data_IF_183859244734
#
_entry.id   IF_183859244734
#
_cell.length_a   1.000
_cell.length_b   1.000
_cell.length_c   1.000
_cell.angle_alpha   90.00
_cell.angle_beta   90.00
_cell.angle_gamma   90.00
#
_symmetry.space_group_name_H-M   'P 1'
#
loop_
_entity.id
_entity.type
_entity.pdbx_description
1 polymer ?
#
# COMPACT_ATOMS: atom_id res chain seq x y z
N UNK A 1 -31.37 -3.66 -26.02
CA UNK A 1 -29.94 -3.48 -25.14
C UNK A 1 -30.15 -5.03 -24.10
N UNK A 2 -29.02 -5.68 -24.27
CA UNK A 2 -28.49 -7.06 -23.67
C UNK A 2 -27.71 -6.63 -22.22
N UNK A 3 -28.56 -6.28 -21.14
CA UNK A 3 -27.49 -6.32 -19.82
C UNK A 3 -26.68 -7.49 -19.66
N UNK A 4 -25.75 -8.02 -19.52
CA UNK A 4 -24.89 -8.77 -19.16
C UNK A 4 -24.37 -8.83 -17.70
N UNK A 5 -25.19 -8.91 -16.88
CA UNK A 5 -24.63 -9.46 -15.62
C UNK A 5 -23.59 -10.47 -15.25
N UNK A 6 -22.62 -9.70 -15.24
CA UNK A 6 -21.48 -10.69 -14.85
C UNK A 6 -21.40 -11.05 -13.11
N UNK A 7 -22.04 -12.34 -12.94
CA UNK A 7 -22.21 -12.88 -11.71
C UNK A 7 -20.53 -13.97 -11.87
N UNK A 8 -19.65 -13.33 -11.06
CA UNK A 8 -18.23 -14.33 -10.51
C UNK A 8 -18.66 -15.59 -10.26
N UNK A 9 -18.60 -16.16 -11.22
CA UNK A 9 -18.72 -18.24 -11.65
C UNK A 9 -18.21 -18.48 -9.80
N UNK A 10 -19.15 -19.21 -9.08
CA UNK A 10 -18.44 -19.65 -7.81
C UNK A 10 -17.41 -20.63 -8.18
N UNK A 11 -16.70 -21.03 -9.30
CA UNK A 11 -15.53 -21.48 -9.42
C UNK A 11 -14.68 -20.62 -9.66
N UNK A 12 -14.65 -18.83 -9.57
CA UNK A 12 -13.65 -18.40 -9.26
C UNK A 12 -13.47 -18.66 -7.30
N UNK A 13 -14.40 -18.02 -6.78
CA UNK A 13 -14.10 -18.16 -5.19
C UNK A 13 -13.69 -19.56 -5.01
N UNK A 14 -13.94 -20.69 -5.81
CA UNK A 14 -13.26 -21.80 -5.39
C UNK A 14 -11.90 -21.68 -5.71
N UNK A 15 -11.26 -21.39 -6.49
CA UNK A 15 -9.56 -20.72 -6.77
C UNK A 15 -8.73 -20.22 -5.92
N UNK A 16 -9.31 -19.11 -5.45
CA UNK A 16 -9.30 -17.63 -4.50
C UNK A 16 -9.31 -18.42 -3.23
N UNK A 17 -10.15 -19.52 -2.69
CA UNK A 17 -9.96 -20.21 -1.58
C UNK A 17 -8.77 -21.32 -1.08
N UNK A 18 -8.92 -21.87 -2.47
CA UNK A 18 -7.43 -23.37 -3.03
C UNK A 18 -6.38 -22.29 -2.67
N UNK A 19 -6.40 -21.42 -3.82
CA UNK A 19 -4.96 -19.91 -3.03
C UNK A 19 -4.37 -20.00 -2.11
N UNK A 20 -5.75 -19.48 -1.45
CA UNK A 20 -5.38 -19.13 0.20
C UNK A 20 -5.24 -20.55 0.88
N UNK A 21 -5.96 -21.25 0.73
CA UNK A 21 -5.07 -22.61 1.52
C UNK A 21 -3.60 -23.02 1.04
N UNK A 22 -3.09 -22.87 0.06
CA UNK A 22 -1.86 -23.17 -0.20
C UNK A 22 -0.64 -22.17 0.05
N UNK A 23 -1.16 -20.93 0.77
CA UNK A 23 -0.25 -19.99 1.55
C UNK A 23 -0.01 -20.59 3.25
N UNK A 24 -1.22 -21.28 3.72
CA UNK A 24 -0.86 -21.50 5.47
C UNK A 24 -0.41 -23.23 5.12
N UNK A 25 0.13 -23.99 3.88
CA UNK A 25 0.38 -25.22 4.30
C UNK A 25 2.15 -25.50 4.76
N UNK A 26 2.79 -24.22 4.58
CA UNK A 26 4.29 -24.25 4.68
C UNK A 26 5.13 -23.51 5.87
N UNK A 27 4.15 -24.30 6.69
CA UNK A 27 4.82 -23.94 8.76
C UNK A 27 5.18 -25.70 8.66
N UNK A 28 6.46 -26.13 7.68
CA UNK A 28 7.13 -27.61 8.30
C UNK A 28 8.16 -26.83 8.90
N UNK A 29 8.46 -27.30 10.23
CA UNK A 29 10.00 -26.67 11.18
C UNK A 29 11.35 -27.63 10.37
N UNK A 30 11.70 -27.32 9.15
CA UNK A 30 12.86 -27.76 9.11
C UNK A 30 14.14 -27.63 9.83
N UNK A 31 14.48 -29.21 10.30
CA UNK A 31 15.77 -29.19 11.48
C UNK A 31 16.82 -28.00 10.84
N UNK A 32 17.34 -27.56 11.53
CA UNK A 32 18.51 -26.03 11.65
C UNK A 32 19.76 -26.89 10.53
N UNK A 33 19.44 -26.76 9.14
CA UNK A 33 20.84 -26.67 8.45
C UNK A 33 21.16 -25.23 8.67
N UNK A 34 22.12 -24.83 9.41
CA UNK A 34 23.43 -23.52 9.48
C UNK A 34 23.68 -23.36 7.77
N UNK A 35 22.50 -22.51 7.36
CA UNK A 35 22.37 -22.07 6.54
C UNK A 35 22.86 -20.65 6.70
N UNK A 36 24.27 -20.35 6.41
CA UNK A 36 24.82 -18.61 6.43
C UNK A 36 24.18 -17.77 5.89
N UNK A 37 23.15 -16.95 6.39
CA UNK A 37 22.15 -16.30 5.67
C UNK A 37 22.99 -15.38 5.91
N UNK A 38 23.34 -14.87 4.33
CA UNK A 38 24.54 -13.51 4.41
C UNK A 38 24.08 -12.41 5.22
N UNK A 39 24.79 -11.14 6.07
CA UNK A 39 24.32 -10.86 6.80
C UNK A 39 23.59 -9.50 6.28
N UNK A 40 23.23 -9.48 5.09
CA UNK A 40 22.49 -8.48 4.54
C UNK A 40 20.94 -9.00 4.44
N UNK A 41 20.71 -10.34 4.58
CA UNK A 41 18.81 -11.45 4.28
C UNK A 41 18.63 -10.75 5.93
N UNK A 42 19.46 -10.69 6.88
CA UNK A 42 19.35 -10.90 8.43
C UNK A 42 18.65 -9.20 9.01
N UNK A 43 18.82 -8.31 7.87
CA UNK A 43 18.67 -7.34 8.54
C UNK A 43 17.86 -6.68 7.18
N UNK A 44 16.75 -7.76 6.34
CA UNK A 44 15.65 -7.45 5.12
C UNK A 44 14.22 -7.31 6.10
N UNK A 45 13.79 -6.83 6.38
CA UNK A 45 12.36 -7.43 6.61
C UNK A 45 11.39 -7.27 5.77
N UNK A 46 10.32 -7.79 5.75
CA UNK A 46 9.48 -7.85 4.06
C UNK A 46 8.08 -7.42 5.17
N UNK A 47 7.01 -6.85 4.84
CA UNK A 47 6.13 -6.12 5.66
C UNK A 47 5.30 -5.41 4.22
N UNK A 48 4.13 -4.12 5.02
CA UNK A 48 3.37 -3.26 3.68
C UNK A 48 2.82 -2.50 4.88
N UNK A 49 2.30 -1.42 3.94
CA UNK A 49 1.17 -0.36 4.24
C UNK A 49 -0.19 -0.56 4.20
N UNK A 50 -1.29 -0.56 5.13
CA UNK A 50 -2.62 -0.41 4.29
C UNK A 50 -2.96 1.44 4.57
N UNK A 51 -3.70 2.03 3.62
CA UNK A 51 -4.15 3.11 3.67
C UNK A 51 -5.55 3.67 3.20
N UNK A 52 -5.93 4.12 4.22
CA UNK A 52 -7.27 4.59 3.95
C UNK A 52 -8.00 6.11 4.00
N UNK A 53 -8.30 6.82 2.82
CA UNK A 53 -8.61 7.87 3.07
C UNK A 53 -10.34 8.35 2.71
N UNK A 54 -11.02 9.16 3.59
CA UNK A 54 -12.57 9.41 3.11
C UNK A 54 -12.64 10.96 2.77
N UNK A 55 -13.35 11.31 2.23
CA UNK A 55 -13.90 12.21 1.72
C UNK A 55 -15.36 12.49 1.20
N UNK A 56 -15.54 13.95 1.46
CA UNK A 56 -17.86 14.05 1.24
C UNK A 56 -17.67 13.47 0.01
N UNK A 57 -18.41 12.37 -0.04
CA UNK A 57 -18.85 11.77 -1.77
C UNK A 57 -17.58 10.37 -2.12
N UNK A 58 -16.79 10.34 -1.38
CA UNK A 58 -15.44 9.22 -1.83
C UNK A 58 -14.87 8.53 -1.13
N UNK A 59 -14.11 7.80 -1.31
CA UNK A 59 -13.37 7.04 -0.63
C UNK A 59 -12.07 6.45 -1.62
N UNK A 60 -11.15 6.44 -0.89
CA UNK A 60 -9.61 5.46 -1.53
C UNK A 60 -9.33 4.68 -0.60
N UNK A 61 -8.49 3.48 -1.20
CA UNK A 61 -7.96 2.32 -0.50
C UNK A 61 -6.49 2.36 -1.40
N UNK A 62 -5.54 2.06 -0.46
CA UNK A 62 -4.13 1.82 -0.69
C UNK A 62 -3.60 0.11 -0.26
N UNK A 63 -3.32 -0.62 -0.80
CA UNK A 63 -2.35 -1.18 -0.08
C UNK A 63 -0.39 -1.56 -0.56
N UNK A 64 0.26 -1.42 -0.22
CA UNK A 64 1.95 -1.09 0.16
C UNK A 64 2.71 -2.07 0.26
N UNK A 65 2.53 -3.22 -0.45
CA UNK A 65 3.49 -4.40 0.02
C UNK A 65 4.95 -3.53 -0.57
N UNK A 66 6.11 -3.86 1.11
CA UNK A 66 7.17 -3.21 1.17
C UNK A 66 8.17 -4.42 1.64
N UNK A 67 9.62 -4.00 0.86
CA UNK A 67 11.09 -4.53 1.85
C UNK A 67 11.62 -3.46 2.30
N UNK A 68 11.98 -3.79 3.25
CA UNK A 68 12.86 -2.49 4.38
C UNK A 68 14.06 -2.86 4.63
N UNK A 69 15.13 -2.47 4.41
CA UNK A 69 17.12 -2.32 5.17
C UNK A 69 16.54 -1.69 6.71
N UNK A 70 16.67 -2.81 7.78
CA UNK A 70 16.71 -2.16 9.46
C UNK A 70 18.61 -1.84 9.12
N UNK A 71 19.37 -0.58 9.28
CA UNK A 71 20.72 -0.11 9.22
C UNK A 71 20.84 0.05 10.72
N UNK A 72 20.02 0.26 11.62
CA UNK A 72 20.30 -0.07 12.81
C UNK A 72 19.41 -0.26 14.05
N UNK A 73 19.01 -0.22 15.47
CA UNK A 73 17.39 -0.08 15.78
C UNK A 73 16.76 1.10 15.98
N UNK A 74 17.17 2.12 14.97
CA UNK A 74 16.46 3.00 15.07
C UNK A 74 15.81 3.96 13.26
N UNK A 75 16.80 3.47 13.10
CA UNK A 75 16.75 3.35 11.02
C UNK A 75 16.75 2.85 9.96
N UNK A 76 15.91 2.81 9.73
CA UNK A 76 15.71 1.36 8.46
C UNK A 76 15.09 2.29 6.88
N UNK A 77 15.52 1.45 5.79
CA UNK A 77 14.98 2.76 4.49
C UNK A 77 14.63 1.53 3.79
N UNK A 78 14.01 1.20 2.62
CA UNK A 78 13.73 0.51 1.49
C UNK A 78 12.61 0.82 0.39
N UNK A 79 12.15 0.02 -0.21
CA UNK A 79 11.20 0.47 -1.47
C UNK A 79 9.62 -0.18 -1.29
N UNK A 80 8.96 0.40 -2.18
CA UNK A 80 7.67 0.39 -1.78
C UNK A 80 6.92 -0.20 -3.32
N UNK A 81 5.78 -1.30 -3.31
CA UNK A 81 4.72 -1.08 -4.00
C UNK A 81 3.55 -0.65 -4.06
N UNK A 82 2.67 0.49 -4.75
CA UNK A 82 1.57 1.12 -4.12
C UNK A 82 0.67 0.55 -5.15
N UNK A 83 -0.37 0.36 -4.65
CA UNK A 83 -1.66 -0.47 -5.28
C UNK A 83 -2.50 0.83 -5.16
N UNK A 84 -3.27 1.46 -5.25
CA UNK A 84 -4.67 2.71 -4.90
C UNK A 84 -5.58 2.31 -5.36
N UNK A 85 -6.64 2.28 -5.40
CA UNK A 85 -8.33 2.62 -5.87
C UNK A 85 -9.18 3.42 -4.79
N UNK A 86 -9.53 4.47 -5.93
CA UNK A 86 -10.13 5.38 -5.24
C UNK A 86 -11.75 5.65 -6.00
N UNK A 87 -12.42 6.13 -5.28
CA UNK A 87 -14.04 6.09 -5.88
C UNK A 87 -14.63 6.97 -5.53
N UNK A 88 -14.68 8.27 -6.29
CA UNK A 88 -15.61 9.71 -5.79
C UNK A 88 -17.11 9.43 -6.98
N UNK A 89 -17.74 9.51 -6.61
CA UNK A 89 -19.37 9.62 -6.98
C UNK A 89 -18.84 8.39 -7.94
N UNK A 90 -18.92 8.94 -9.49
CA UNK A 90 -19.40 7.85 -10.61
C UNK A 90 -17.85 7.40 -10.76
N UNK A 91 -16.90 8.54 -10.83
CA UNK A 91 -15.59 8.20 -11.03
C UNK A 91 -14.89 7.44 -10.55
N UNK A 92 -14.44 6.52 -11.03
CA UNK A 92 -12.93 5.58 -11.11
C UNK A 92 -11.71 6.18 -10.72
N UNK A 93 -10.97 6.04 -10.41
CA UNK A 93 -9.26 6.07 -10.26
C UNK A 93 -8.46 5.01 -9.94
N UNK A 94 -7.60 3.75 -10.41
CA UNK A 94 -6.65 2.94 -10.14
C UNK A 94 -5.81 4.07 -10.52
N UNK A 95 -4.36 3.80 -9.46
CA UNK A 95 -3.01 4.09 -9.69
C UNK A 95 -2.24 2.85 -9.39
N UNK A 96 -1.22 2.67 -9.91
CA UNK A 96 0.15 2.00 -9.31
C UNK A 96 1.42 2.33 -8.98
N UNK A 97 2.45 2.13 -8.92
CA UNK A 97 3.06 2.71 -8.52
C UNK A 97 4.45 2.29 -7.88
N UNK A 98 5.71 3.02 -7.55
CA UNK A 98 6.42 2.56 -6.19
C UNK A 98 7.11 3.55 -5.90
N UNK A 99 6.79 3.35 -4.15
CA UNK A 99 8.06 4.37 -3.12
C UNK A 99 9.02 4.05 -2.99
N UNK A 100 9.92 4.90 -2.11
CA UNK A 100 10.81 5.30 -1.84
C UNK A 100 10.84 5.50 0.17
N UNK A 101 10.78 4.32 0.98
CA UNK A 101 10.37 4.54 2.34
C UNK A 101 11.40 4.23 3.53
N UNK A 102 11.50 6.04 4.38
CA UNK A 102 12.60 5.75 5.27
C UNK A 102 11.66 5.79 6.59
N UNK A 103 12.43 4.96 7.57
CA UNK A 103 11.52 4.85 8.66
C UNK A 103 12.71 5.29 10.06
N UNK A 104 12.00 6.14 10.93
CA UNK A 104 12.67 6.67 12.23
C UNK A 104 12.57 6.55 13.45
N UNK A 105 12.92 5.54 14.42
CA UNK A 105 12.52 5.60 15.88
C UNK A 105 13.29 6.36 16.84
N UNK A 106 12.62 7.29 17.03
CA UNK A 106 13.78 7.69 18.22
C UNK A 106 13.49 6.92 19.37
N UNK A 107 12.21 6.83 19.97
CA UNK A 107 12.07 5.80 20.84
C UNK A 107 11.25 4.39 20.33
N UNK A 108 11.16 3.32 20.61
CA UNK A 108 10.69 1.78 20.65
C UNK A 108 9.32 2.23 19.95
N UNK A 109 8.41 2.84 20.92
CA UNK A 109 6.78 3.15 20.60
C UNK A 109 6.55 4.01 19.39
N UNK A 110 7.66 5.08 18.95
CA UNK A 110 7.46 6.09 17.95
C UNK A 110 8.15 6.05 17.08
N UNK A 111 7.60 6.45 15.82
CA UNK A 111 8.17 6.14 14.47
C UNK A 111 7.97 7.23 13.64
N UNK A 112 8.78 8.06 13.13
CA UNK A 112 8.41 8.65 12.51
C UNK A 112 8.97 7.93 10.68
N UNK A 113 8.11 8.66 9.09
CA UNK A 113 8.79 8.13 8.17
C UNK A 113 8.38 9.24 7.29
N UNK A 114 9.44 9.19 6.22
CA UNK A 114 9.49 9.81 5.28
C UNK A 114 9.06 9.07 4.29
N UNK A 115 8.50 9.58 3.35
CA UNK A 115 8.27 8.49 1.76
C UNK A 115 7.58 9.23 0.45
N UNK A 116 8.69 8.99 -0.54
CA UNK A 116 8.54 9.37 -2.04
C UNK A 116 7.78 8.73 -2.83
N UNK A 117 6.83 8.72 -3.24
CA UNK A 117 6.09 7.91 -3.93
C UNK A 117 5.82 8.46 -5.49
N UNK A 118 5.79 7.58 -6.20
CA UNK A 118 5.53 8.18 -7.83
C UNK A 118 4.59 7.10 -8.41
N UNK A 119 3.42 7.34 -9.01
CA UNK A 119 1.90 6.57 -9.14
C UNK A 119 1.47 6.59 -10.45
N UNK A 120 1.08 5.81 -11.33
CA UNK A 120 0.60 5.92 -12.90
C UNK A 120 -1.01 5.71 -12.44
N UNK A 121 -1.26 6.96 -12.60
CA UNK A 121 -2.76 6.87 -12.13
C UNK A 121 -3.61 7.07 -13.75
N UNK A 122 -4.62 5.82 -13.46
CA UNK A 122 -5.42 5.77 -14.55
C UNK A 122 -7.05 6.28 -13.93
N UNK A 123 -7.15 7.34 -14.61
CA UNK A 123 -8.47 7.42 -14.85
C UNK A 123 -9.79 7.58 -15.82
N UNK A 124 -10.63 7.28 -15.33
CA UNK A 124 -11.71 6.79 -16.25
C UNK A 124 -13.11 7.49 -16.03
N UNK A 125 -13.85 8.35 -17.20
CA UNK A 125 -14.62 9.30 -16.75
C UNK A 125 -15.78 8.76 -17.87
N UNK A 126 -16.81 8.35 -17.04
CA UNK A 126 -18.33 8.01 -18.03
C UNK A 126 -19.07 8.93 -18.16
N UNK A 127 -19.35 9.63 -19.26
CA UNK A 127 -20.37 9.94 -19.73
C UNK A 127 -21.29 10.28 -20.43
N UNK A 128 -21.46 8.71 -20.03
CA UNK A 128 -22.72 7.90 -20.52
C UNK A 128 -22.95 7.99 -22.22
N UNK A 129 -22.24 9.16 -22.78
CA UNK A 129 -21.99 9.40 -24.42
C UNK A 129 -20.75 9.04 -24.96
N UNK A 130 -19.98 8.97 -23.64
CA UNK A 130 -18.17 9.25 -24.33
C UNK A 130 -17.75 8.70 -23.17
N UNK A 131 -16.94 7.85 -23.23
CA UNK A 131 -15.77 7.51 -22.28
C UNK A 131 -14.07 8.40 -22.17
N UNK A 132 -13.91 8.93 -21.85
CA UNK A 132 -12.24 9.48 -21.38
C UNK A 132 -11.65 8.40 -20.66
N UNK A 133 -10.31 8.52 -21.39
CA UNK A 133 -9.17 7.47 -20.33
C UNK A 133 -8.61 8.30 -20.10
N UNK A 134 -7.95 9.44 -18.88
CA UNK A 134 -6.61 9.71 -19.08
C UNK A 134 -5.79 9.28 -18.47
N UNK A 135 -4.72 9.47 -18.61
CA UNK A 135 -3.29 8.80 -17.95
C UNK A 135 -2.54 9.63 -17.38
N UNK A 136 -2.05 10.25 -16.38
CA UNK A 136 -1.25 11.00 -15.72
C UNK A 136 -0.16 10.58 -14.59
N UNK A 137 1.15 11.08 -13.86
CA UNK A 137 1.79 10.82 -13.52
C UNK A 137 1.35 11.67 -12.16
N UNK A 138 1.26 10.83 -10.49
CA UNK A 138 0.88 11.58 -9.72
C UNK A 138 2.28 11.13 -8.74
N UNK A 139 3.40 12.14 -7.93
CA UNK A 139 4.17 12.50 -7.17
C UNK A 139 3.57 12.77 -5.82
N UNK A 140 3.88 12.06 -4.65
CA UNK A 140 3.27 12.82 -3.36
C UNK A 140 4.66 12.39 -2.42
N UNK A 141 4.95 13.33 -1.40
CA UNK A 141 5.95 12.87 -0.23
C UNK A 141 5.00 13.14 0.53
N UNK A 142 4.62 12.10 1.52
CA UNK A 142 4.52 11.37 2.44
C UNK A 142 5.32 11.83 3.74
N UNK A 143 4.72 13.15 5.17
CA UNK A 143 5.92 12.75 5.77
C UNK A 143 4.73 11.69 7.13
N UNK A 144 4.94 11.42 7.84
CA UNK A 144 4.27 10.13 8.67
C UNK A 144 4.93 10.16 10.66
N UNK A 145 4.01 9.91 11.49
CA UNK A 145 3.98 9.93 12.62
C UNK A 145 3.24 8.70 13.39
N UNK A 146 4.20 8.26 13.35
CA UNK A 146 3.04 6.71 14.38
C UNK A 146 3.59 5.89 15.38
N UNK A 147 2.66 5.41 16.46
CA UNK A 147 2.99 4.44 16.93
C UNK A 147 2.82 2.91 16.84
N UNK A 148 4.09 3.08 17.42
CA UNK A 148 4.51 1.51 16.89
C UNK A 148 4.43 0.96 18.21
N UNK A 149 3.99 -0.43 17.79
CA UNK A 149 3.88 -1.81 19.13
C UNK A 149 4.55 -2.92 18.38
N UNK A 150 5.60 -3.46 18.60
CA UNK A 150 6.04 -4.97 17.83
C UNK A 150 6.53 -4.78 16.85
N UNK A 151 5.61 -5.08 16.08
CA UNK A 151 5.49 -5.63 14.32
C UNK A 151 4.11 -4.77 13.54
N UNK A 152 3.82 -3.76 14.54
CA UNK A 152 2.82 -3.04 13.67
C UNK A 152 3.10 -1.70 14.13
N UNK A 153 2.73 -0.69 13.06
CA UNK A 153 2.70 0.73 13.30
C UNK A 153 1.39 1.50 12.93
N UNK A 154 0.64 2.49 13.46
CA UNK A 154 -0.83 2.59 13.15
C UNK A 154 -0.24 4.40 13.14
N UNK A 155 -0.60 4.72 12.47
CA UNK A 155 -0.81 6.71 12.63
C UNK A 155 -1.11 7.47 11.50
N UNK A 156 -0.91 8.45 11.72
CA UNK A 156 -1.12 9.65 10.38
C UNK A 156 0.00 9.99 9.43
N UNK A 157 0.06 10.21 8.16
CA UNK A 157 0.62 10.89 7.04
C UNK A 157 0.08 11.51 6.28
N UNK A 158 0.74 12.85 6.59
CA UNK A 158 0.66 14.20 5.69
C UNK A 158 1.46 14.32 3.38
N UNK A 159 0.76 14.50 2.90
CA UNK A 159 1.54 14.43 1.64
C UNK A 159 2.14 16.00 1.39
N UNK A 160 2.85 16.19 1.78
CA UNK A 160 3.54 17.79 0.96
C UNK A 160 3.10 18.43 -0.20
N UNK A 161 3.02 17.19 -0.92
CA UNK A 161 2.76 17.40 -2.15
C UNK A 161 1.70 17.49 -2.88
N UNK A 162 0.74 17.39 -1.98
CA UNK A 162 -0.52 17.48 -2.23
C UNK A 162 -1.76 18.51 -3.20
N UNK A 163 -2.56 17.94 -3.70
CA UNK A 163 -2.71 19.01 -5.18
C UNK A 163 -4.38 18.28 -5.31
N UNK A 164 -4.88 19.07 -5.13
CA UNK A 164 -6.78 18.31 -5.15
C UNK A 164 -7.35 18.13 -6.71
N UNK A 165 -6.55 18.82 -7.30
CA UNK A 165 -6.81 18.37 -8.94
C UNK A 165 -6.22 17.13 -9.48
N UNK A 166 -5.06 16.60 -8.78
CA UNK A 166 -3.72 15.90 -9.56
C UNK A 166 -3.34 14.54 -8.38
N UNK A 167 -4.23 14.86 -7.20
CA UNK A 167 -3.98 13.71 -5.98
C UNK A 167 -5.17 12.59 -6.25
N UNK A 168 -4.47 11.29 -6.12
CA UNK A 168 -5.84 10.50 -6.26
C UNK A 168 -5.94 10.22 -4.80
N UNK A 169 -5.40 10.60 -3.88
CA UNK A 169 -5.98 10.71 -2.29
C UNK A 169 -6.87 11.85 -2.20
N UNK A 170 -7.97 11.15 -1.29
CA UNK A 170 -8.93 12.03 -0.62
C UNK A 170 -8.40 13.41 -0.03
N UNK A 171 -7.61 13.27 0.49
CA UNK A 171 -6.72 14.52 1.34
C UNK A 171 -5.63 14.27 1.33
N UNK A 172 -4.94 15.73 2.07
CA UNK A 172 -3.49 15.50 2.45
C UNK A 172 -3.38 14.36 3.65
N UNK A 173 -4.37 14.59 4.49
CA UNK A 173 -4.13 13.78 5.91
C UNK A 173 -4.68 12.17 5.30
N UNK A 174 -4.00 11.41 5.81
CA UNK A 174 -4.47 10.03 5.55
C UNK A 174 -3.94 9.16 6.85
N UNK A 175 -4.58 8.36 7.48
CA UNK A 175 -4.56 7.33 8.66
C UNK A 175 -3.72 6.39 7.81
N UNK A 176 -2.86 5.16 8.57
CA UNK A 176 -1.87 4.39 7.87
C UNK A 176 -1.82 3.24 8.88
N UNK A 177 -1.40 1.49 8.70
CA UNK A 177 -1.12 0.55 9.34
C UNK A 177 -0.40 0.24 8.43
N UNK A 178 0.76 0.13 9.09
CA UNK A 178 2.25 -0.49 8.55
C UNK A 178 2.62 -1.75 9.39
N UNK A 179 3.29 -3.20 8.91
CA UNK A 179 3.32 -3.98 9.57
C UNK A 179 4.54 -4.60 9.02
N UNK A 180 6.55 -5.13 9.45
CA UNK A 180 7.26 -5.75 9.19
C UNK A 180 7.21 -6.76 9.78
N UNK A 181 7.72 -7.84 9.46
CA UNK A 181 8.06 -9.18 9.89
C UNK A 181 9.51 -9.60 9.49
#
# INVERSE_FOLDING_TARGET
MRIVKFLPSKKFFFVLFILLWCICGHTQKQPSQMTNKSPFWSQVRFGGGLGLGFTNGGFNASVSPSAIYQFNDQFASGVSLTFNYAKFQEDKRTAYGGSIITLYNPVPFLQLSAELEQLRVNQRFDFGTAIVEDDYWSPALFLGLGYTSNFATIGVRYDVLYDDNRSIYAGAFMPFVRVYF
#
